data_IF_423763184126
#
_entry.id   IF_423763184126
#
_cell.length_a   1.000
_cell.length_b   1.000
_cell.length_c   1.000
_cell.angle_alpha   90.00
_cell.angle_beta   90.00
_cell.angle_gamma   90.00
#
_symmetry.space_group_name_H-M   'P 1'
#
loop_
_entity.id
_entity.type
_entity.pdbx_description
1 polymer ?
#
# COMPACT_ATOMS: atom_id res chain seq x y z
N UNK A 1 60.46 27.54 -16.24
CA UNK A 1 59.47 26.13 -15.17
C UNK A 1 58.21 26.63 -15.01
N UNK A 2 57.31 26.44 -16.16
CA UNK A 2 55.67 27.18 -15.68
C UNK A 2 55.06 26.02 -14.74
N UNK A 3 54.51 26.63 -13.88
CA UNK A 3 53.88 25.41 -13.08
C UNK A 3 52.21 25.75 -13.33
N UNK A 4 51.98 24.92 -14.09
CA UNK A 4 50.63 24.54 -14.55
C UNK A 4 49.56 24.39 -13.14
N UNK A 5 48.90 25.48 -13.39
CA UNK A 5 47.84 26.17 -12.20
C UNK A 5 46.76 25.39 -12.53
N UNK A 6 46.73 24.35 -13.43
CA UNK A 6 45.48 23.56 -13.72
C UNK A 6 45.06 22.57 -13.08
N UNK A 7 46.18 22.49 -12.26
CA UNK A 7 46.29 21.15 -11.13
C UNK A 7 45.96 21.71 -9.80
N UNK A 8 45.62 22.35 -9.31
CA UNK A 8 45.33 22.93 -8.23
C UNK A 8 43.94 23.47 -7.76
N UNK A 9 43.09 22.29 -8.03
CA UNK A 9 41.63 22.14 -7.29
C UNK A 9 41.72 21.43 -6.36
N UNK A 10 42.53 21.71 -5.20
CA UNK A 10 42.01 21.28 -3.67
C UNK A 10 41.07 20.16 -3.50
N UNK A 11 41.26 18.70 -2.89
CA UNK A 11 40.40 17.65 -3.09
C UNK A 11 39.14 18.44 -2.03
N UNK A 12 39.06 19.81 -1.36
CA UNK A 12 37.97 20.12 -0.75
C UNK A 12 36.84 20.48 -1.87
N UNK A 13 36.94 20.68 -2.92
CA UNK A 13 36.26 21.43 -4.01
C UNK A 13 35.23 20.72 -4.42
N UNK A 14 35.97 19.12 -4.22
CA UNK A 14 35.24 17.66 -4.74
C UNK A 14 34.10 17.49 -3.82
N UNK A 15 34.60 17.76 -2.46
CA UNK A 15 33.69 16.51 -1.86
C UNK A 15 32.63 17.58 -1.29
N UNK A 16 32.75 19.40 -1.62
CA UNK A 16 31.23 19.95 -1.28
C UNK A 16 30.16 19.49 -2.28
N UNK A 17 30.77 18.97 -3.64
CA UNK A 17 29.76 18.93 -4.66
C UNK A 17 29.10 17.79 -4.54
N UNK A 18 29.96 16.32 -3.87
CA UNK A 18 29.20 15.33 -4.18
C UNK A 18 28.54 15.00 -3.07
N UNK A 19 28.75 15.88 -1.92
CA UNK A 19 27.71 16.08 -0.85
C UNK A 19 26.50 16.53 -1.29
N UNK A 20 26.73 17.39 -1.94
CA UNK A 20 25.23 18.03 -2.34
C UNK A 20 24.98 17.20 -3.16
N UNK A 21 24.97 16.33 -4.05
CA UNK A 21 24.55 15.47 -4.78
C UNK A 21 23.88 14.82 -3.82
N UNK A 22 24.46 13.63 -3.03
CA UNK A 22 24.08 13.19 -2.26
C UNK A 22 22.82 13.25 -1.10
N UNK A 23 22.96 14.89 -0.88
CA UNK A 23 21.68 15.14 -0.04
C UNK A 23 20.96 15.81 -0.66
N UNK A 24 20.65 15.88 -2.19
CA UNK A 24 19.89 16.25 -2.95
C UNK A 24 18.82 14.71 -3.60
N UNK A 25 19.84 13.38 -3.48
CA UNK A 25 19.64 12.42 -3.70
C UNK A 25 18.67 11.93 -2.21
N UNK A 26 19.33 11.68 -1.27
CA UNK A 26 18.65 11.61 -0.17
C UNK A 26 17.23 12.82 0.35
N UNK A 27 17.36 13.75 -0.17
CA UNK A 27 16.42 14.72 -0.40
C UNK A 27 14.94 14.01 -1.35
N UNK A 28 14.92 13.92 -2.17
CA UNK A 28 13.95 13.01 -3.44
C UNK A 28 14.08 11.38 -2.64
N UNK A 29 14.80 11.22 -1.65
CA UNK A 29 14.41 9.48 -1.61
C UNK A 29 13.52 10.06 0.17
N UNK A 30 13.74 11.09 0.50
CA UNK A 30 12.85 11.14 1.71
C UNK A 30 11.59 12.29 1.44
N UNK A 31 11.77 12.83 -0.04
CA UNK A 31 10.40 13.19 -0.47
C UNK A 31 9.32 12.16 -0.53
N UNK A 32 9.77 10.82 -1.21
CA UNK A 32 9.15 9.81 -1.09
C UNK A 32 8.47 9.16 -0.04
N UNK A 33 9.02 9.72 1.22
CA UNK A 33 8.49 9.10 2.62
C UNK A 33 7.61 10.18 3.16
N UNK A 34 7.56 11.61 2.47
CA UNK A 34 6.80 12.51 3.03
C UNK A 34 5.29 12.29 3.32
N UNK A 35 4.12 11.97 3.55
CA UNK A 35 3.20 11.57 4.36
C UNK A 35 1.90 11.91 3.99
N UNK A 36 2.34 13.10 3.56
CA UNK A 36 1.30 13.87 2.37
C UNK A 36 0.90 12.87 1.12
N UNK A 37 2.20 11.98 0.25
CA UNK A 37 1.51 10.63 -0.48
C UNK A 37 1.01 9.69 0.36
N UNK A 38 1.52 9.11 1.37
CA UNK A 38 0.36 8.26 1.94
C UNK A 38 -0.73 8.53 2.55
N UNK A 39 -0.89 9.78 3.05
CA UNK A 39 -2.14 10.19 3.36
C UNK A 39 -2.75 10.08 1.56
N UNK A 40 -2.70 10.87 0.64
CA UNK A 40 -3.69 10.39 -0.33
C UNK A 40 -3.68 8.86 -1.07
N UNK A 41 -2.67 8.45 -0.61
CA UNK A 41 -2.87 6.98 -0.73
C UNK A 41 -3.72 6.01 -0.26
N UNK A 42 -3.62 6.38 0.95
CA UNK A 42 -5.23 6.09 2.37
C UNK A 42 -6.42 6.39 1.91
N UNK A 43 -6.68 7.98 1.27
CA UNK A 43 -7.50 8.39 1.14
C UNK A 43 -8.31 7.33 -0.40
N UNK A 44 -7.44 7.10 -0.82
CA UNK A 44 -7.56 6.54 -2.07
C UNK A 44 -8.23 4.59 -1.55
N UNK A 45 -7.06 3.92 -0.50
CA UNK A 45 -7.65 3.02 -0.30
C UNK A 45 -8.81 2.66 0.50
N UNK A 46 -9.06 3.82 1.24
CA UNK A 46 -10.66 4.02 2.08
C UNK A 46 -11.76 4.27 0.69
N UNK A 47 -12.13 4.96 -0.02
CA UNK A 47 -12.63 5.40 -1.02
C UNK A 47 -12.95 3.47 -2.07
N UNK A 48 -12.02 2.87 -1.68
CA UNK A 48 -11.94 1.49 -2.43
C UNK A 48 -12.92 0.69 -1.72
N UNK A 49 -12.44 0.68 -0.30
CA UNK A 49 -12.71 -0.48 0.75
C UNK A 49 -14.36 0.10 1.27
N UNK A 50 -14.93 1.06 0.91
CA UNK A 50 -15.86 1.75 1.32
C UNK A 50 -16.78 1.74 0.32
N UNK A 51 -16.61 2.55 -0.53
CA UNK A 51 -17.51 3.20 -2.00
C UNK A 51 -16.79 1.96 -3.30
N UNK A 52 -15.88 1.05 -3.28
CA UNK A 52 -15.78 0.59 -4.52
C UNK A 52 -14.68 1.86 -5.72
N UNK A 53 -14.22 2.55 -5.21
CA UNK A 53 -13.89 3.22 -6.10
C UNK A 53 -13.28 3.13 -7.69
N UNK A 54 -13.80 3.79 -8.79
CA UNK A 54 -13.21 2.95 -10.51
C UNK A 54 -11.63 3.76 -10.57
N UNK A 55 -11.14 4.59 -10.09
CA UNK A 55 -10.14 5.22 -10.43
C UNK A 55 -9.28 4.67 -9.45
N UNK A 56 -9.11 3.51 -8.44
CA UNK A 56 -8.32 3.12 -8.07
C UNK A 56 -7.26 2.16 -8.50
N UNK A 57 -5.94 2.27 -8.55
CA UNK A 57 -5.10 1.76 -9.11
C UNK A 57 -4.96 -0.38 -9.10
N UNK A 58 -4.35 -0.81 -9.78
CA UNK A 58 -4.78 -2.53 -9.71
C UNK A 58 -3.78 -2.78 -8.42
N UNK A 59 -3.02 -2.25 -8.09
CA UNK A 59 -2.48 -3.07 -7.02
C UNK A 59 -3.07 -3.04 -5.85
N UNK A 60 -3.80 -1.50 -5.19
CA UNK A 60 -4.86 -1.39 -4.01
C UNK A 60 -5.70 -2.26 -4.41
N UNK A 61 -6.58 -3.04 -5.31
CA UNK A 61 -7.77 -3.74 -5.71
C UNK A 61 -6.97 -5.48 -5.46
N UNK A 62 -5.44 -5.65 -5.77
CA UNK A 62 -5.18 -6.77 -5.55
C UNK A 62 -5.16 -6.91 -3.65
N UNK A 63 -4.56 -5.70 -3.48
CA UNK A 63 -4.34 -5.85 -2.13
C UNK A 63 -5.54 -6.00 -1.00
N UNK A 64 -6.84 -5.31 -1.70
CA UNK A 64 -7.78 -5.49 -0.88
C UNK A 64 -8.61 -7.38 -1.20
N UNK A 65 -8.24 -7.45 -2.60
CA UNK A 65 -8.82 -9.12 -2.91
C UNK A 65 -7.80 -9.89 -1.70
N UNK A 66 -6.86 -9.66 -1.66
CA UNK A 66 -5.82 -10.70 -0.68
C UNK A 66 -6.15 -10.08 0.72
N UNK A 67 -6.41 -9.24 0.74
CA UNK A 67 -7.16 -9.14 2.38
C UNK A 67 -8.62 -9.48 2.80
N UNK A 68 -9.21 -9.26 1.28
CA UNK A 68 -10.79 -10.17 1.97
C UNK A 68 -10.47 -11.80 2.05
N UNK A 69 -9.58 -12.11 1.18
CA UNK A 69 -9.59 -14.30 1.38
C UNK A 69 -9.06 -13.82 3.03
N UNK A 70 -7.93 -13.25 3.65
CA UNK A 70 -7.75 -13.30 4.67
C UNK A 70 -9.19 -13.48 5.54
N UNK A 71 -9.93 -12.46 5.73
CA UNK A 71 -11.24 -12.58 6.49
C UNK A 71 -11.90 -13.49 6.01
N UNK A 72 -12.23 -14.20 5.03
CA UNK A 72 -12.63 -15.22 4.72
C UNK A 72 -12.24 -16.27 5.26
N UNK A 73 -11.00 -17.04 5.46
CA UNK A 73 -10.10 -17.78 6.11
C UNK A 73 -10.86 -17.92 7.73
N UNK A 74 -10.01 -16.46 8.30
CA UNK A 74 -10.62 -16.45 9.83
C UNK A 74 -12.10 -16.62 10.18
N UNK A 75 -12.84 -16.39 8.57
CA UNK A 75 -14.43 -16.61 9.28
C UNK A 75 -14.75 -17.95 9.26
N UNK A 76 -14.15 -19.02 8.15
CA UNK A 76 -14.30 -20.05 8.24
C UNK A 76 -13.68 -20.78 9.52
N UNK A 77 -12.13 -20.68 9.55
CA UNK A 77 -11.82 -21.12 11.14
C UNK A 77 -12.66 -20.90 12.24
N UNK A 78 -13.22 -19.45 12.30
CA UNK A 78 -14.10 -19.60 13.36
C UNK A 78 -15.81 -20.29 13.49
N UNK A 79 -16.14 -19.88 12.45
CA UNK A 79 -16.87 -21.30 12.36
C UNK A 79 -16.86 -22.82 12.84
N UNK A 80 -15.88 -23.45 12.59
CA UNK A 80 -15.10 -24.22 12.28
C UNK A 80 -15.35 -24.73 13.57
N UNK A 81 -14.63 -23.68 14.64
CA UNK A 81 -14.40 -23.73 16.19
C UNK A 81 -15.70 -23.77 16.92
N UNK A 82 -16.78 -22.75 16.39
CA UNK A 82 -18.23 -22.61 16.17
C UNK A 82 -18.71 -24.10 16.41
N UNK A 83 -18.38 -24.90 15.58
CA UNK A 83 -19.34 -26.26 15.13
C UNK A 83 -18.77 -27.39 16.37
N UNK A 84 -17.24 -27.24 16.98
CA UNK A 84 -16.72 -28.04 17.69
C UNK A 84 -17.34 -27.86 18.94
N UNK A 85 -17.44 -26.54 19.42
CA UNK A 85 -17.78 -26.20 20.71
C UNK A 85 -19.02 -25.77 20.64
N UNK A 86 -20.08 -26.00 20.10
CA UNK A 86 -21.36 -25.59 19.74
C UNK A 86 -21.87 -24.38 20.40
N UNK A 87 -20.71 -23.44 20.12
CA UNK A 87 -21.38 -21.75 20.77
C UNK A 87 -21.80 -20.99 19.30
N UNK A 88 -23.15 -20.59 20.01
CA UNK A 88 -23.68 -19.95 18.35
C UNK A 88 -23.04 -18.41 18.33
N UNK A 89 -22.18 -18.43 18.99
CA UNK A 89 -21.48 -16.50 18.79
C UNK A 89 -20.29 -16.78 17.89
N UNK A 90 -19.90 -17.60 17.99
CA UNK A 90 -18.69 -18.30 16.38
C UNK A 90 -19.42 -18.41 15.67
N UNK A 91 -20.12 -18.63 14.92
CA UNK A 91 -20.92 -18.71 13.59
C UNK A 91 -21.65 -17.28 13.47
N UNK A 92 -22.06 -16.38 14.32
CA UNK A 92 -21.94 -14.75 14.42
C UNK A 92 -21.06 -14.07 13.61
N UNK A 93 -20.08 -14.19 14.39
CA UNK A 93 -18.83 -13.50 14.27
C UNK A 93 -17.95 -14.46 12.48
N UNK A 94 -18.13 -15.17 12.57
CA UNK A 94 -17.50 -16.14 11.26
C UNK A 94 -18.30 -15.69 10.45
N UNK A 95 -19.86 -15.93 10.39
CA UNK A 95 -21.00 -15.26 8.62
C UNK A 95 -20.08 -14.12 9.14
N UNK A 96 -20.00 -12.88 9.89
CA UNK A 96 -20.08 -11.92 9.60
C UNK A 96 -18.42 -11.40 8.86
N UNK A 97 -17.53 -12.04 9.44
CA UNK A 97 -16.55 -11.95 8.79
C UNK A 97 -16.12 -12.54 6.99
N UNK A 98 -16.99 -13.70 6.71
CA UNK A 98 -17.65 -13.71 5.60
C UNK A 98 -18.10 -12.58 4.55
N UNK A 99 -19.21 -12.27 5.41
CA UNK A 99 -20.05 -10.98 4.74
C UNK A 99 -19.15 -9.95 4.32
N UNK A 100 -18.02 -9.41 5.42
CA UNK A 100 -17.18 -8.72 4.93
C UNK A 100 -16.45 -8.86 3.87
N UNK A 101 -15.62 -10.06 3.71
CA UNK A 101 -14.76 -10.44 2.76
C UNK A 101 -15.79 -10.42 1.31
N UNK A 102 -17.28 -10.60 1.21
CA UNK A 102 -17.44 -10.79 0.24
C UNK A 102 -18.38 -9.29 -0.30
N UNK A 103 -18.41 -8.70 0.49
CA UNK A 103 -18.64 -7.30 0.28
C UNK A 103 -16.91 -6.43 -0.24
N UNK A 104 -16.04 -6.67 0.37
CA UNK A 104 -14.52 -6.43 0.20
C UNK A 104 -14.00 -6.73 -1.57
N UNK A 105 -14.54 -8.20 -1.56
CA UNK A 105 -13.90 -8.66 -2.95
C UNK A 105 -14.93 -8.05 -4.06
N UNK A 106 -16.37 -7.76 -4.33
CA UNK A 106 -17.54 -6.64 -4.79
C UNK A 106 -16.48 -5.76 -5.03
N UNK A 107 -16.23 -5.00 -3.91
CA UNK A 107 -15.71 -3.37 -4.45
C UNK A 107 -14.48 -3.12 -5.24
N UNK A 108 -13.37 -4.40 -4.96
CA UNK A 108 -12.39 -4.45 -5.97
C UNK A 108 -12.22 -5.12 -7.11
N UNK A 109 -13.48 -5.54 -7.12
CA UNK A 109 -14.45 -5.96 -8.67
C UNK A 109 -14.85 -5.07 -9.37
N UNK A 110 -15.62 -4.28 -8.77
CA UNK A 110 -16.65 -3.08 -9.67
C UNK A 110 -16.19 -2.32 -10.63
N UNK A 111 -14.58 -1.84 -10.20
CA UNK A 111 -13.91 -0.86 -11.49
C UNK A 111 -13.28 -1.96 -12.02
N UNK A 112 -13.35 -2.99 -12.41
CA UNK A 112 -12.39 -3.43 -13.32
C UNK A 112 -13.30 -3.91 -14.67
N UNK A 113 -14.56 -4.20 -14.32
CA UNK A 113 -15.92 -4.50 -15.10
C UNK A 113 -16.28 -3.65 -16.26
N UNK A 114 -15.73 -1.94 -15.77
CA UNK A 114 -15.95 -0.79 -16.70
C UNK A 114 -14.99 -0.51 -17.84
N UNK A 115 -13.89 -0.97 -16.85
CA UNK A 115 -12.68 -0.79 -18.39
C UNK A 115 -12.55 -1.58 -19.57
N UNK A 116 -13.46 -2.61 -18.81
CA UNK A 116 -13.76 -3.55 -20.44
C UNK A 116 -14.99 -2.96 -21.59
N UNK A 117 -15.77 -2.31 -20.92
CA UNK A 117 -16.87 -1.92 -21.34
C UNK A 117 -16.18 -0.64 -22.48
#
# INVERSE_FOLDING_TARGET
MIVDERNLQLPEQQDGRELRAYVAEVERNQSNIVWEDAHKNAARVDGLLWKGSEDAPMVQRVGIAIFALFFMLIGLGVINLGREQGILLCYVIGGWSILLAAWLIRNALRGIWKKRS
#
